data_IF_882558689448
#
_entry.id   IF_882558689448
#
_cell.length_a   1.000
_cell.length_b   1.000
_cell.length_c   1.000
_cell.angle_alpha   90.00
_cell.angle_beta   90.00
_cell.angle_gamma   90.00
#
_symmetry.space_group_name_H-M   'P 1'
#
loop_
_entity.id
_entity.type
_entity.pdbx_description
1 polymer ?
#
# COMPACT_ATOMS: atom_id res chain seq x y z
N UNK A 1 -12.64 18.60 23.68
CA UNK A 1 -13.03 17.53 23.31
C UNK A 1 -12.79 17.02 21.66
N UNK A 2 -12.40 15.91 21.62
CA UNK A 2 -12.36 15.38 20.40
C UNK A 2 -12.88 14.56 19.93
N UNK A 3 -13.53 15.68 18.64
CA UNK A 3 -14.30 14.95 17.97
C UNK A 3 -14.05 14.23 16.80
N UNK A 4 -13.98 12.88 16.90
CA UNK A 4 -13.72 11.76 15.91
C UNK A 4 -13.33 12.20 14.78
N UNK A 5 -12.12 12.00 13.99
CA UNK A 5 -11.26 12.18 12.95
C UNK A 5 -11.96 11.16 11.29
N UNK A 6 -12.88 10.87 11.41
CA UNK A 6 -13.11 10.38 10.56
C UNK A 6 -15.12 9.81 9.56
N UNK A 7 -15.80 10.97 10.25
CA UNK A 7 -16.95 11.54 9.90
C UNK A 7 -16.47 12.34 8.43
N UNK A 8 -16.06 11.99 7.08
CA UNK A 8 -16.34 12.35 6.22
C UNK A 8 -17.60 12.44 5.27
N UNK A 9 -18.28 13.81 5.64
CA UNK A 9 -19.72 13.73 4.82
C UNK A 9 -18.93 14.15 3.01
N UNK A 10 -20.14 13.64 2.19
CA UNK A 10 -19.57 13.94 1.03
C UNK A 10 -19.02 15.37 0.41
N UNK A 11 -18.37 15.88 -0.54
CA UNK A 11 -18.83 16.55 -1.72
C UNK A 11 -16.97 16.80 -2.05
N UNK A 12 -17.20 16.25 -3.61
CA UNK A 12 -16.16 16.75 -4.24
C UNK A 12 -15.95 15.95 -5.52
N UNK A 13 -15.91 16.21 -7.09
CA UNK A 13 -15.71 16.44 -7.98
C UNK A 13 -14.50 15.84 -8.30
N UNK A 14 -13.31 15.05 -7.49
CA UNK A 14 -12.36 14.63 -8.00
C UNK A 14 -12.41 13.59 -8.86
N UNK A 15 -12.24 12.74 -10.03
CA UNK A 15 -12.32 11.34 -10.36
C UNK A 15 -11.68 10.14 -9.39
N UNK A 16 -10.99 10.19 -8.15
CA UNK A 16 -10.67 9.72 -7.37
C UNK A 16 -11.70 9.63 -5.64
N UNK A 17 -12.75 10.22 -5.81
CA UNK A 17 -14.12 9.62 -4.74
C UNK A 17 -13.33 9.02 -4.09
N UNK A 18 -13.22 9.63 -2.75
CA UNK A 18 -12.63 9.12 -1.28
C UNK A 18 -12.90 7.71 -1.53
N UNK A 19 -10.88 7.20 -1.31
CA UNK A 19 -10.61 5.81 -1.41
C UNK A 19 -11.42 5.07 0.03
N UNK A 20 -11.63 5.99 1.09
CA UNK A 20 -12.23 5.44 2.24
C UNK A 20 -11.19 5.32 3.10
N UNK A 21 -11.37 5.89 4.61
CA UNK A 21 -10.55 5.11 5.25
C UNK A 21 -9.51 4.57 5.68
N UNK A 22 -10.21 3.51 5.27
CA UNK A 22 -9.43 2.04 5.30
C UNK A 22 -8.83 1.58 4.10
N UNK A 23 -8.93 2.31 3.08
CA UNK A 23 -8.02 2.12 2.18
C UNK A 23 -6.74 3.71 1.92
N UNK A 24 -6.97 4.39 2.86
CA UNK A 24 -5.94 5.43 2.65
C UNK A 24 -4.98 5.08 3.54
N UNK A 25 -5.58 4.45 5.07
CA UNK A 25 -4.72 3.77 6.03
C UNK A 25 -3.69 2.78 5.22
N UNK A 26 -4.56 1.61 4.29
CA UNK A 26 -3.63 0.84 3.90
C UNK A 26 -2.60 1.20 3.10
N UNK A 27 -3.02 2.14 2.23
CA UNK A 27 -2.31 2.63 1.11
C UNK A 27 -0.93 3.70 1.79
N UNK A 28 -1.20 4.25 3.07
CA UNK A 28 0.02 4.47 3.29
C UNK A 28 1.04 4.12 4.15
N UNK A 29 0.38 2.76 4.69
CA UNK A 29 0.91 1.66 5.36
C UNK A 29 2.12 0.64 4.42
N UNK A 30 1.24 0.51 3.41
CA UNK A 30 2.15 -0.44 2.18
C UNK A 30 3.14 0.77 1.50
N UNK A 31 3.05 1.96 1.19
CA UNK A 31 4.12 2.58 0.63
C UNK A 31 5.16 2.85 1.42
N UNK A 32 4.72 2.88 2.61
CA UNK A 32 5.72 3.25 3.62
C UNK A 32 6.53 1.99 3.91
N UNK A 33 6.02 0.53 3.62
CA UNK A 33 6.91 -0.09 3.82
C UNK A 33 7.49 -0.68 2.39
N UNK A 34 7.60 0.22 1.32
CA UNK A 34 8.38 -0.11 0.13
C UNK A 34 7.63 -0.67 -0.91
N UNK A 35 5.99 -1.04 -0.52
CA UNK A 35 5.27 -1.35 -1.94
C UNK A 35 4.76 -0.12 -2.80
N UNK A 36 4.45 -0.59 -4.26
CA UNK A 36 3.85 0.15 -5.37
C UNK A 36 2.47 -0.94 -4.95
N UNK A 37 1.31 0.24 -5.83
CA UNK A 37 0.38 0.16 -5.51
C UNK A 37 -0.18 0.06 -7.31
N UNK A 38 -1.05 -0.66 -8.04
CA UNK A 38 -1.71 -0.57 -9.24
C UNK A 38 -3.57 -0.61 -8.87
N UNK A 39 -3.86 0.26 -9.40
CA UNK A 39 -5.72 0.19 -9.13
C UNK A 39 -5.99 0.13 -10.49
N UNK A 40 -6.99 -0.90 -10.23
CA UNK A 40 -7.67 -1.20 -11.71
C UNK A 40 -9.00 -1.43 -11.12
N UNK A 41 -10.24 -1.13 -12.47
CA UNK A 41 -11.89 -2.03 -12.22
C UNK A 41 -11.36 -3.28 -13.25
N UNK A 42 -11.85 -4.35 -12.94
CA UNK A 42 -12.14 -5.26 -13.61
C UNK A 42 -13.35 -5.25 -14.76
N UNK A 43 -12.45 -5.91 -16.19
CA UNK A 43 -13.49 -5.93 -17.42
C UNK A 43 -14.44 -6.53 -17.48
N UNK A 44 -14.47 -7.82 -16.34
CA UNK A 44 -15.64 -8.68 -16.37
C UNK A 44 -16.91 -7.89 -16.30
N UNK A 45 -17.92 -8.94 -16.89
CA UNK A 45 -19.10 -8.71 -16.49
C UNK A 45 -19.55 -9.03 -15.26
N UNK A 46 -19.97 -8.01 -14.07
CA UNK A 46 -20.35 -8.21 -12.84
C UNK A 46 -19.29 -8.31 -11.66
N UNK A 47 -18.34 -7.41 -12.37
CA UNK A 47 -16.59 -7.57 -11.62
C UNK A 47 -16.90 -6.13 -10.87
N UNK A 48 -15.42 -6.64 -9.82
CA UNK A 48 -15.23 -5.36 -8.58
C UNK A 48 -13.91 -4.61 -8.88
N UNK A 49 -13.59 -4.17 -7.76
CA UNK A 49 -11.77 -3.45 -7.92
C UNK A 49 -10.89 -4.71 -7.92
N UNK A 50 -9.80 -4.68 -8.92
CA UNK A 50 -8.60 -5.15 -8.52
C UNK A 50 -7.50 -3.98 -7.89
N UNK A 51 -6.48 -4.65 -7.38
CA UNK A 51 -5.54 -3.75 -6.58
C UNK A 51 -4.29 -4.88 -6.45
N UNK A 52 -3.27 -4.75 -7.40
CA UNK A 52 -2.09 -4.95 -7.33
C UNK A 52 -1.28 -4.61 -6.47
N UNK A 53 -0.54 -5.14 -5.71
CA UNK A 53 0.53 -4.47 -4.95
C UNK A 53 1.66 -5.20 -5.04
N UNK A 54 3.03 -4.51 -4.90
CA UNK A 54 4.40 -5.58 -5.25
C UNK A 54 5.39 -4.49 -4.16
N UNK A 55 6.39 -5.49 -3.67
CA UNK A 55 7.36 -4.93 -3.29
C UNK A 55 8.77 -5.47 -4.21
N UNK A 56 10.03 -4.24 -3.81
CA UNK A 56 10.96 -5.01 -4.35
C UNK A 56 11.60 -5.76 -3.23
N UNK A 57 12.17 -6.87 -4.07
CA UNK A 57 12.72 -7.98 -3.11
C UNK A 57 13.66 -7.73 -1.82
N UNK A 58 14.65 -6.55 -2.33
CA UNK A 58 15.33 -6.03 -1.44
C UNK A 58 14.68 -5.55 -0.57
N UNK A 59 13.77 -4.83 0.20
CA UNK A 59 13.14 -4.27 1.17
C UNK A 59 12.65 -5.36 2.35
N UNK A 60 12.75 -6.50 2.20
CA UNK A 60 12.85 -7.59 2.85
C UNK A 60 14.35 -8.77 2.90
N UNK A 61 15.21 -8.18 2.35
CA UNK A 61 17.20 -8.99 2.70
C UNK A 61 17.52 -8.28 3.51
N UNK A 62 17.86 -8.69 4.99
CA UNK A 62 18.70 -8.27 5.47
C UNK A 62 20.36 -8.14 4.78
N UNK A 63 20.98 -7.18 4.57
CA UNK A 63 21.77 -6.52 3.97
C UNK A 63 23.60 -7.73 4.72
N UNK A 64 23.23 -7.41 5.52
CA UNK A 64 24.11 -7.94 6.94
C UNK A 64 24.20 -9.55 6.84
N UNK A 65 23.11 -10.34 5.78
CA UNK A 65 23.21 -11.52 6.31
C UNK A 65 24.45 -12.46 5.58
N UNK A 66 25.20 -11.64 4.80
CA UNK A 66 26.16 -12.60 3.33
C UNK A 66 27.87 -11.97 4.31
N UNK A 67 28.04 -11.74 5.26
CA UNK A 67 29.58 -11.63 5.63
C UNK A 67 29.97 -11.74 7.13
N UNK A 68 30.36 -12.70 7.82
CA UNK A 68 31.51 -13.26 8.85
C UNK A 68 31.82 -14.78 8.61
N UNK A 69 32.41 -15.56 7.43
CA UNK A 69 32.64 -16.83 7.90
C UNK A 69 33.95 -17.52 6.92
N UNK A 70 34.64 -16.42 6.27
CA UNK A 70 35.89 -16.87 5.22
C UNK A 70 37.17 -15.84 5.27
N UNK A 71 37.42 -14.92 6.53
CA UNK A 71 38.47 -14.07 6.49
C UNK A 71 39.22 -14.68 7.69
N UNK A 72 39.69 -15.38 8.16
CA UNK A 72 40.74 -16.12 8.60
C UNK A 72 41.21 -17.45 8.64
N UNK A 73 42.55 -17.93 7.54
CA UNK A 73 43.20 -18.56 7.77
C UNK A 73 44.32 -18.74 6.35
#
# INVERSE_FOLDING_TARGET
RIGEPYMSTRQGTEAGGGLGLGLFIAKTLLERSGATLDFRNSSGLGEGAVVQISWPRGVFLNPESSSSMFDTA
#
